data_IF_267422297796
#
_entry.id   IF_267422297796
#
_cell.length_a   1.000
_cell.length_b   1.000
_cell.length_c   1.000
_cell.angle_alpha   90.00
_cell.angle_beta   90.00
_cell.angle_gamma   90.00
#
_symmetry.space_group_name_H-M   'P 1'
#
loop_
_entity.id
_entity.type
_entity.pdbx_description
1 polymer ?
#
# COMPACT_ATOMS: atom_id res chain seq x y z
N UNK A 1 -53.58 -4.13 -14.98
CA UNK A 1 -53.82 -5.55 -14.78
C UNK A 1 -52.47 -6.36 -14.55
N UNK A 2 -51.70 -6.77 -13.34
CA UNK A 2 -50.83 -6.95 -12.84
C UNK A 2 -51.21 -8.36 -11.92
N UNK A 3 -50.14 -9.26 -12.87
CA UNK A 3 -50.02 -10.96 -12.30
C UNK A 3 -48.76 -11.18 -11.86
N UNK A 4 -48.63 -11.39 -10.39
CA UNK A 4 -47.74 -11.49 -9.85
C UNK A 4 -47.79 -13.29 -9.65
N UNK A 5 -46.97 -13.94 -10.43
CA UNK A 5 -46.89 -15.13 -10.50
C UNK A 5 -45.78 -15.59 -9.16
N UNK A 6 -45.94 -15.74 -8.06
CA UNK A 6 -45.43 -16.81 -7.05
C UNK A 6 -45.21 -18.17 -7.17
N UNK A 7 -43.47 -18.56 -7.67
CA UNK A 7 -43.11 -20.01 -7.62
C UNK A 7 -43.11 -20.39 -6.53
N UNK A 8 -43.92 -21.41 -6.24
CA UNK A 8 -44.37 -22.07 -4.95
C UNK A 8 -43.20 -23.29 -5.70
N UNK A 9 -42.30 -23.56 -5.00
CA UNK A 9 -41.07 -24.54 -5.07
C UNK A 9 -41.41 -25.79 -3.88
N UNK A 10 -41.80 -27.02 -4.27
CA UNK A 10 -42.64 -27.65 -3.91
C UNK A 10 -41.70 -28.80 -3.23
N UNK A 11 -40.40 -28.61 -3.61
CA UNK A 11 -39.28 -29.92 -3.17
C UNK A 11 -38.18 -29.69 -2.14
N UNK A 12 -39.13 -29.00 -1.04
CA UNK A 12 -37.91 -29.03 0.33
C UNK A 12 -39.01 -29.80 1.46
N UNK A 13 -39.97 -30.65 0.61
CA UNK A 13 -41.11 -30.81 1.85
C UNK A 13 -40.77 -32.38 2.06
N UNK A 14 -39.66 -33.23 1.30
CA UNK A 14 -39.59 -34.67 1.51
C UNK A 14 -38.50 -35.42 2.02
N UNK A 15 -37.69 -34.40 2.69
CA UNK A 15 -36.39 -34.96 3.10
C UNK A 15 -36.78 -34.65 4.87
N UNK A 16 -37.72 -34.81 5.11
CA UNK A 16 -38.04 -34.38 6.92
C UNK A 16 -38.59 -35.81 7.49
N UNK A 17 -38.07 -37.13 7.16
CA UNK A 17 -38.89 -38.31 7.77
C UNK A 17 -37.87 -39.37 8.17
N UNK A 18 -36.39 -39.07 7.96
CA UNK A 18 -35.51 -40.00 8.30
C UNK A 18 -34.48 -40.09 9.49
N UNK A 19 -34.55 -38.54 10.04
CA UNK A 19 -34.36 -38.09 11.52
C UNK A 19 -35.25 -38.22 12.74
N UNK A 20 -36.07 -38.69 13.42
CA UNK A 20 -36.79 -38.95 14.92
C UNK A 20 -36.34 -38.07 15.93
N UNK A 21 -35.32 -37.05 15.51
CA UNK A 21 -35.08 -36.05 16.70
C UNK A 21 -36.51 -35.25 16.91
N UNK A 22 -36.85 -35.05 18.28
CA UNK A 22 -37.84 -34.18 18.33
C UNK A 22 -37.43 -32.58 18.27
N UNK A 23 -38.01 -32.12 17.45
CA UNK A 23 -37.89 -30.26 17.29
C UNK A 23 -38.27 -29.70 18.93
N UNK A 24 -36.86 -29.05 19.21
CA UNK A 24 -37.39 -28.29 20.45
C UNK A 24 -38.43 -27.14 19.89
N UNK A 25 -39.29 -26.91 20.14
CA UNK A 25 -40.46 -25.70 20.29
C UNK A 25 -39.38 -25.07 20.40
N UNK A 26 -39.20 -23.98 19.11
CA UNK A 26 -38.73 -23.17 19.07
C UNK A 26 -40.02 -21.32 19.76
N UNK A 27 -40.00 -21.55 20.93
CA UNK A 27 -40.77 -20.45 21.35
C UNK A 27 -40.70 -18.96 20.31
N UNK A 28 -41.97 -18.70 20.10
CA UNK A 28 -42.17 -17.46 19.99
C UNK A 28 -41.50 -16.21 20.81
N UNK A 29 -40.35 -16.17 20.13
CA UNK A 29 -39.61 -14.27 21.19
C UNK A 29 -40.68 -13.79 20.53
N UNK A 30 -41.61 -13.35 20.47
CA UNK A 30 -42.37 -11.77 21.16
C UNK A 30 -42.12 -11.39 22.34
N UNK A 31 -40.91 -10.69 22.69
CA UNK A 31 -40.59 -9.58 23.56
C UNK A 31 -39.61 -9.07 22.90
N UNK A 32 -39.76 -7.97 21.95
CA UNK A 32 -39.16 -6.39 22.28
C UNK A 32 -38.53 -5.85 23.23
N UNK A 33 -37.62 -6.06 24.11
CA UNK A 33 -37.42 -5.33 25.13
C UNK A 33 -35.63 -4.65 24.51
N UNK A 34 -35.90 -3.45 23.97
CA UNK A 34 -34.71 -2.66 23.87
C UNK A 34 -33.58 -2.56 24.75
N UNK A 35 -32.28 -3.67 24.39
CA UNK A 35 -31.21 -3.35 25.22
C UNK A 35 -30.59 -2.42 24.66
N UNK A 36 -30.59 -1.33 25.23
CA UNK A 36 -30.14 0.29 25.12
C UNK A 36 -29.50 0.34 26.23
N UNK A 37 -28.07 -0.47 26.25
CA UNK A 37 -26.67 -0.54 26.63
C UNK A 37 -25.80 -1.42 27.04
N UNK A 38 -25.51 -1.93 25.62
CA UNK A 38 -24.31 -2.54 25.23
C UNK A 38 -23.62 -1.03 25.54
N UNK A 39 -22.61 -1.80 26.79
CA UNK A 39 -21.18 -0.65 26.69
C UNK A 39 -20.64 -0.87 26.22
N UNK A 40 -20.56 -0.21 24.44
CA UNK A 40 -19.27 -0.38 23.97
C UNK A 40 -18.08 0.24 25.07
N UNK A 41 -17.61 -1.14 25.49
CA UNK A 41 -16.16 -1.02 25.97
C UNK A 41 -15.25 -0.63 25.43
N UNK A 42 -15.05 0.51 24.56
CA UNK A 42 -14.15 1.43 24.27
C UNK A 42 -12.66 1.19 24.99
N UNK A 43 -11.90 0.04 24.54
CA UNK A 43 -10.32 -0.51 24.99
C UNK A 43 -9.95 1.62 24.38
N UNK A 44 -9.98 1.87 25.36
CA UNK A 44 -8.63 3.28 25.21
C UNK A 44 -7.24 2.58 25.14
N UNK A 45 -7.18 1.13 25.02
CA UNK A 45 -5.51 0.57 25.49
C UNK A 45 -5.68 0.24 24.36
N UNK A 46 -3.86 0.68 23.57
CA UNK A 46 -3.82 0.92 21.92
C UNK A 46 -3.45 -1.00 21.88
N UNK A 47 -4.15 -1.66 21.43
CA UNK A 47 -3.88 -2.91 20.92
C UNK A 47 -2.42 -2.91 20.82
N UNK A 48 -2.13 -4.35 21.93
CA UNK A 48 -0.41 -4.61 21.81
C UNK A 48 0.14 -5.07 20.75
N UNK A 49 -1.33 -5.52 19.51
CA UNK A 49 -1.05 -6.19 18.19
C UNK A 49 -0.88 -5.63 17.39
N UNK A 50 -0.54 -3.62 17.61
CA UNK A 50 -1.34 -2.49 16.79
C UNK A 50 0.69 -1.93 17.11
N UNK A 51 0.97 -2.00 18.37
CA UNK A 51 1.96 -1.02 18.38
C UNK A 51 3.33 -1.72 17.99
N UNK A 52 4.07 -1.08 17.50
CA UNK A 52 5.30 -0.96 16.57
C UNK A 52 5.17 -1.60 15.14
N UNK A 53 4.08 -0.82 14.56
CA UNK A 53 4.55 -1.08 12.81
C UNK A 53 5.71 0.74 12.92
N UNK A 54 6.70 0.59 12.91
CA UNK A 54 7.23 1.63 12.03
C UNK A 54 6.94 2.66 11.43
N UNK A 55 6.68 3.74 11.81
CA UNK A 55 5.33 4.38 10.59
C UNK A 55 6.60 4.87 9.85
N UNK A 56 7.76 4.89 9.35
CA UNK A 56 8.66 4.95 8.36
C UNK A 56 8.73 3.58 7.77
N UNK A 57 8.37 3.06 7.44
CA UNK A 57 8.53 1.49 7.31
C UNK A 57 7.20 1.75 6.13
N UNK A 58 7.72 2.42 5.06
CA UNK A 58 7.40 2.62 3.56
C UNK A 58 7.15 0.73 2.60
N UNK A 59 6.65 -0.02 2.59
CA UNK A 59 6.63 -1.08 1.88
C UNK A 59 6.57 -1.02 0.75
N UNK A 60 6.82 0.27 0.13
CA UNK A 60 7.05 0.59 -1.29
C UNK A 60 5.76 -0.35 -2.35
N UNK A 61 4.92 -0.60 -1.46
CA UNK A 61 3.53 -0.46 -2.33
C UNK A 61 2.78 0.06 -3.17
N UNK A 62 3.06 1.91 -2.79
CA UNK A 62 2.41 2.87 -3.32
C UNK A 62 2.83 3.24 -4.66
N UNK A 63 4.42 2.72 -4.47
CA UNK A 63 5.66 3.02 -5.63
C UNK A 63 5.10 1.71 -6.79
N UNK A 64 5.53 0.55 -6.31
CA UNK A 64 4.84 -0.43 -7.21
C UNK A 64 3.90 -0.61 -8.10
N UNK A 65 2.43 0.31 -7.15
CA UNK A 65 1.24 0.44 -7.84
C UNK A 65 1.24 1.11 -8.86
N UNK A 66 1.74 2.25 -8.64
CA UNK A 66 1.98 3.70 -9.37
C UNK A 66 2.73 3.32 -11.07
N UNK A 67 3.93 2.68 -10.67
CA UNK A 67 4.76 2.16 -11.62
C UNK A 67 4.19 0.92 -12.51
N UNK A 68 3.16 -0.11 -11.80
CA UNK A 68 2.63 -0.94 -12.86
C UNK A 68 1.29 -0.33 -13.65
N UNK A 69 1.00 0.57 -12.85
CA UNK A 69 -0.20 1.68 -13.68
C UNK A 69 0.12 2.19 -14.78
N UNK A 70 1.39 2.89 -14.55
CA UNK A 70 2.34 3.44 -16.28
C UNK A 70 2.52 2.68 -16.61
N UNK A 71 3.24 1.48 -16.33
CA UNK A 71 3.33 0.72 -17.33
C UNK A 71 2.28 0.02 -18.27
N UNK A 72 1.01 -0.22 -17.29
CA UNK A 72 -0.20 -0.74 -18.44
C UNK A 72 -0.67 0.56 -18.91
N UNK A 73 -0.46 1.95 -18.83
CA UNK A 73 -0.94 3.21 -19.08
C UNK A 73 -1.67 3.88 -18.78
N UNK A 74 -2.39 3.19 -17.65
CA UNK A 74 -4.29 3.69 -17.16
C UNK A 74 -3.61 4.66 -16.30
N UNK A 75 -4.62 5.48 -16.53
CA UNK A 75 -5.18 6.89 -15.51
C UNK A 75 -5.54 6.34 -14.34
N UNK A 76 -5.68 6.98 -13.29
CA UNK A 76 -6.00 6.86 -11.81
C UNK A 76 -7.84 6.74 -12.12
N UNK A 77 -8.40 7.21 -12.54
CA UNK A 77 -9.38 6.86 -12.83
C UNK A 77 -9.92 5.58 -13.69
N UNK A 78 -9.12 5.79 -14.21
CA UNK A 78 -9.36 3.96 -15.34
C UNK A 78 -9.03 3.03 -14.37
N UNK A 79 -8.12 2.71 -13.45
CA UNK A 79 -7.46 2.04 -12.45
C UNK A 79 -8.49 2.08 -11.26
N UNK A 80 -9.18 3.00 -10.89
CA UNK A 80 -10.55 3.15 -10.07
C UNK A 80 -11.39 2.67 -10.36
N UNK A 81 -12.13 2.22 -12.04
CA UNK A 81 -13.30 1.79 -12.46
C UNK A 81 -13.15 0.39 -12.03
N UNK A 82 -14.79 0.19 -11.36
CA UNK A 82 -15.27 -0.51 -10.38
C UNK A 82 -14.27 -1.24 -9.16
N UNK A 83 -13.27 -0.41 -8.88
CA UNK A 83 -12.45 -0.73 -7.62
C UNK A 83 -13.24 -0.43 -6.05
N UNK A 84 -14.07 0.38 -5.94
CA UNK A 84 -15.33 1.18 -5.63
C UNK A 84 -15.76 0.17 -4.27
N UNK A 85 -16.05 1.02 -2.89
CA UNK A 85 -15.91 0.27 -1.88
C UNK A 85 -17.46 -0.71 -2.20
N UNK A 86 -18.03 -0.57 -3.00
CA UNK A 86 -19.72 -1.30 -3.54
C UNK A 86 -19.62 -2.20 -4.68
N UNK A 87 -19.68 -3.28 -5.01
CA UNK A 87 -19.32 -4.08 -5.71
C UNK A 87 -19.99 -3.47 -7.54
N UNK A 88 -19.81 -2.92 -7.80
CA UNK A 88 -20.14 -2.12 -9.45
C UNK A 88 -19.69 -0.30 -9.38
N UNK A 89 -19.53 -0.21 -8.14
CA UNK A 89 -19.13 1.33 -7.74
C UNK A 89 -17.74 1.69 -8.18
N UNK A 90 -17.27 2.95 -9.05
CA UNK A 90 -15.47 3.35 -9.32
C UNK A 90 -15.13 3.37 -7.95
N UNK A 91 -13.71 4.06 -7.46
CA UNK A 91 -13.10 4.14 -6.68
C UNK A 91 -13.07 5.81 -7.49
N UNK A 92 -13.06 6.61 -6.21
CA UNK A 92 -12.42 8.13 -6.61
C UNK A 92 -11.12 8.15 -6.85
N UNK A 93 -10.41 9.25 -7.82
CA UNK A 93 -9.42 9.72 -8.34
C UNK A 93 -8.50 9.77 -7.02
N UNK A 94 -8.68 10.26 -6.07
CA UNK A 94 -8.04 10.70 -5.16
C UNK A 94 -7.85 9.28 -4.22
N UNK A 95 -9.08 8.67 -4.19
CA UNK A 95 -8.69 7.18 -2.99
C UNK A 95 -8.06 5.96 -4.56
N UNK A 96 -7.16 6.81 -5.49
CA UNK A 96 -5.72 5.68 -5.75
C UNK A 96 -4.82 6.68 -5.91
N UNK A 97 -4.90 8.12 -5.29
CA UNK A 97 -3.99 8.98 -5.09
C UNK A 97 -3.57 8.43 -3.87
N UNK A 98 -4.40 8.64 -2.97
CA UNK A 98 -4.00 8.03 -1.56
C UNK A 98 -3.27 6.58 -1.61
N UNK A 99 -4.12 5.49 -2.24
CA UNK A 99 -3.41 4.55 -2.27
C UNK A 99 -1.82 4.36 -2.94
N UNK A 100 -1.46 5.11 -4.00
CA UNK A 100 0.04 5.41 -4.13
C UNK A 100 0.89 6.07 -3.49
N UNK A 101 0.29 6.65 -2.41
CA UNK A 101 0.71 7.59 -1.74
C UNK A 101 0.96 7.09 -0.21
N UNK A 102 0.30 5.44 -0.12
CA UNK A 102 0.76 4.63 1.22
C UNK A 102 -0.30 5.37 2.45
N UNK A 103 -1.34 6.76 2.06
CA UNK A 103 -1.97 7.08 2.87
C UNK A 103 -2.63 6.04 3.67
N UNK A 104 -3.58 5.39 2.23
CA UNK A 104 -4.46 4.23 2.74
C UNK A 104 -4.54 3.12 2.07
N UNK A 105 -4.59 1.98 2.16
CA UNK A 105 -4.52 1.07 1.59
C UNK A 105 -6.00 0.12 1.22
N UNK A 106 -6.09 -0.45 -0.36
CA UNK A 106 -7.63 -0.85 -0.26
C UNK A 106 -7.45 -1.96 0.03
N UNK A 107 -9.10 -2.32 0.27
CA UNK A 107 -9.56 -3.73 0.79
C UNK A 107 -9.08 -4.66 -0.17
N UNK A 108 -9.49 -6.00 0.63
CA UNK A 108 -9.07 -7.33 -0.27
C UNK A 108 -9.73 -7.00 -1.59
N UNK A 109 -11.18 -7.14 -1.59
CA UNK A 109 -11.63 -6.73 -3.41
C UNK A 109 -11.35 -6.11 -3.86
N UNK A 110 -10.69 -4.66 -3.85
CA UNK A 110 -10.35 -3.68 -4.49
C UNK A 110 -9.59 -4.17 -4.75
N UNK A 111 -8.37 -4.26 -3.83
CA UNK A 111 -6.92 -4.87 -4.37
C UNK A 111 -7.28 -6.06 -5.64
N UNK A 112 -8.03 -7.01 -5.00
CA UNK A 112 -7.91 -8.40 -6.39
C UNK A 112 -8.29 -7.89 -7.43
N UNK A 113 -9.59 -6.98 -7.53
CA UNK A 113 -10.05 -5.96 -8.81
C UNK A 113 -8.79 -5.24 -9.54
N UNK A 114 -7.88 -4.50 -9.03
CA UNK A 114 -6.55 -3.62 -9.22
C UNK A 114 -5.47 -4.64 -10.06
N UNK A 115 -5.43 -5.74 -9.39
CA UNK A 115 -4.60 -6.79 -9.49
C UNK A 115 -4.82 -7.53 -11.03
N UNK A 116 -6.54 -7.70 -11.22
CA UNK A 116 -6.83 -8.40 -12.47
C UNK A 116 -6.69 -6.90 -13.46
N UNK A 117 -6.78 -5.78 -13.16
CA UNK A 117 -6.84 -4.87 -14.55
C UNK A 117 -5.17 -4.64 -14.68
N UNK A 118 -4.35 -4.91 -13.93
CA UNK A 118 -3.31 -4.42 -13.94
C UNK A 118 -2.15 -5.85 -14.44
N UNK A 119 -2.57 -7.00 -14.48
CA UNK A 119 -2.40 -8.42 -14.61
C UNK A 119 -0.76 -8.63 -13.66
N UNK A 120 -1.21 -8.41 -12.62
CA UNK A 120 0.11 -8.79 -11.58
C UNK A 120 -0.57 -9.83 -10.58
N UNK A 121 0.45 -10.28 -9.62
CA UNK A 121 0.35 -10.74 -8.52
C UNK A 121 -0.22 -9.88 -7.20
N UNK A 122 -0.96 -10.04 -5.95
CA UNK A 122 -0.81 -9.44 -4.80
C UNK A 122 0.37 -9.53 -4.34
N UNK A 123 0.99 -10.47 -4.30
CA UNK A 123 2.31 -11.10 -3.48
C UNK A 123 3.58 -10.08 -3.98
N UNK A 124 3.60 -9.65 -5.47
CA UNK A 124 4.54 -8.48 -6.29
C UNK A 124 3.86 -7.16 -5.50
N UNK A 125 2.86 -6.76 -5.46
CA UNK A 125 2.12 -5.76 -5.09
C UNK A 125 2.47 -5.23 -3.21
N UNK A 126 2.06 -6.26 -2.53
CA UNK A 126 2.48 -6.05 -1.03
C UNK A 126 3.63 -6.56 -0.86
N UNK A 127 4.36 -7.02 -1.35
CA UNK A 127 5.81 -7.68 -0.78
C UNK A 127 7.02 -7.39 -1.65
N UNK A 128 6.84 -7.25 -3.14
CA UNK A 128 7.87 -6.48 -4.19
C UNK A 128 8.35 -8.17 -4.80
N UNK A 129 9.30 -7.77 -5.15
CA UNK A 129 10.27 -8.75 -5.65
C UNK A 129 11.36 -9.58 -4.71
N UNK A 130 10.62 -10.72 -3.92
CA UNK A 130 10.82 -11.03 -2.77
C UNK A 130 12.56 -11.93 -3.12
N UNK A 131 12.55 -12.18 -4.44
CA UNK A 131 14.02 -12.80 -5.51
C UNK A 131 14.94 -11.86 -5.28
N UNK A 132 14.70 -10.75 -6.18
CA UNK A 132 15.83 -9.66 -5.46
C UNK A 132 16.14 -9.00 -4.68
N UNK A 133 14.92 -9.37 -3.60
CA UNK A 133 15.57 -8.11 -2.59
C UNK A 133 15.84 -9.52 -1.82
N UNK A 134 16.32 -10.73 -1.91
CA UNK A 134 17.03 -11.90 -0.87
C UNK A 134 18.47 -11.97 -1.44
N UNK A 135 18.53 -11.68 -2.97
CA UNK A 135 19.70 -11.75 -3.76
C UNK A 135 20.66 -10.73 -3.08
N UNK A 136 19.83 -8.95 -3.27
CA UNK A 136 20.17 -7.96 -2.80
C UNK A 136 20.95 -8.32 -1.60
N UNK A 137 20.35 -8.45 -0.36
CA UNK A 137 20.94 -8.60 0.96
C UNK A 137 21.51 -9.61 1.26
N UNK A 138 21.91 -10.83 0.51
CA UNK A 138 23.15 -11.48 0.33
C UNK A 138 24.30 -11.20 -0.20
N UNK A 139 24.05 -10.28 -1.52
CA UNK A 139 25.11 -9.24 -1.93
C UNK A 139 25.57 -8.31 -0.79
N UNK A 140 24.72 -7.62 0.27
CA UNK A 140 24.78 -6.68 1.13
C UNK A 140 25.97 -7.46 2.25
N UNK A 141 25.73 -8.64 2.41
CA UNK A 141 25.79 -9.73 3.55
C UNK A 141 27.54 -9.59 3.66
N UNK A 142 27.83 -9.72 2.18
CA UNK A 142 29.00 -10.37 1.73
C UNK A 142 30.04 -9.03 1.80
N UNK A 143 29.33 -8.23 1.25
CA UNK A 143 29.91 -6.44 0.97
C UNK A 143 30.01 -6.35 2.50
N UNK A 144 29.78 -6.42 3.57
CA UNK A 144 29.84 -5.79 4.65
C UNK A 144 30.65 -7.00 5.41
N UNK A 145 30.87 -7.98 5.34
CA UNK A 145 32.08 -9.26 5.54
C UNK A 145 33.82 -8.71 5.47
N UNK A 146 33.21 -8.13 3.95
CA UNK A 146 34.99 -7.77 3.50
C UNK A 146 35.53 -6.15 4.33
N UNK A 147 36.62 -6.50 3.84
CA UNK A 147 37.51 -5.36 4.84
C UNK A 147 37.49 -3.98 4.11
N UNK A 148 37.72 -2.63 4.37
CA UNK A 148 37.39 -1.45 3.74
C UNK A 148 38.51 -1.70 2.47
N UNK A 149 39.23 -2.20 2.21
CA UNK A 149 40.13 -2.52 1.35
C UNK A 149 40.12 -3.19 0.71
N UNK A 150 39.26 -4.37 0.87
CA UNK A 150 39.12 -5.30 -0.10
C UNK A 150 37.41 -4.67 -0.76
N UNK A 151 36.60 -3.83 -0.11
CA UNK A 151 35.71 -2.74 -0.31
C UNK A 151 35.94 -1.93 -1.85
N UNK A 152 37.02 -1.21 -1.16
CA UNK A 152 37.45 -0.04 -2.29
C UNK A 152 38.29 -1.30 -3.54
N UNK A 153 39.06 -2.03 -3.49
CA UNK A 153 39.17 -2.84 -4.96
C UNK A 153 38.16 -3.68 -5.68
N UNK A 154 36.88 -3.78 -4.49
CA UNK A 154 35.83 -4.21 -5.58
C UNK A 154 34.88 -3.42 -6.05
N UNK A 155 34.90 -2.39 -5.46
CA UNK A 155 34.15 -0.87 -6.24
C UNK A 155 34.85 -0.89 -7.07
N UNK A 156 36.01 -0.53 -7.33
CA UNK A 156 37.15 0.04 -8.39
C UNK A 156 37.04 -0.97 -9.04
N UNK A 157 36.97 -2.36 -9.43
CA UNK A 157 36.90 -3.15 -10.33
C UNK A 157 35.44 -3.08 -10.95
N UNK A 158 34.65 -2.77 -10.18
CA UNK A 158 33.01 -3.27 -10.89
C UNK A 158 32.66 -1.24 -11.31
N UNK A 159 33.03 -0.09 -10.80
CA UNK A 159 32.63 1.05 -11.36
C UNK A 159 33.58 1.90 -12.29
N UNK A 160 34.86 0.49 -12.72
CA UNK A 160 35.98 1.08 -13.48
C UNK A 160 37.03 1.95 -12.41
N UNK A 161 38.10 2.45 -13.22
CA UNK A 161 39.10 3.20 -12.17
C UNK A 161 38.05 4.64 -12.27
N UNK A 162 37.59 5.05 -11.38
CA UNK A 162 37.54 6.30 -11.05
C UNK A 162 38.83 7.48 -11.80
N UNK A 163 38.82 8.05 -12.81
CA UNK A 163 40.40 8.92 -13.05
C UNK A 163 40.83 9.84 -11.66
N UNK A 164 41.58 9.36 -11.31
CA UNK A 164 42.40 9.93 -10.22
C UNK A 164 43.31 11.04 -11.10
N UNK A 165 42.68 12.18 -11.59
CA UNK A 165 43.81 12.85 -12.01
C UNK A 165 43.30 13.90 -12.38
N UNK A 166 43.07 15.04 -11.46
CA UNK A 166 42.43 15.86 -11.73
C UNK A 166 43.38 16.71 -10.15
N UNK A 167 44.25 17.11 -10.03
CA UNK A 167 44.82 18.16 -9.48
C UNK A 167 43.94 20.09 -9.42
N UNK A 168 43.03 19.86 -8.03
CA UNK A 168 42.62 20.70 -8.00
C UNK A 168 43.89 22.13 -7.41
N UNK A 169 44.68 22.28 -7.92
CA UNK A 169 44.80 23.94 -8.02
C UNK A 169 43.68 24.99 -7.49
N UNK A 170 43.61 24.98 -6.21
CA UNK A 170 43.07 25.53 -5.67
C UNK A 170 43.00 27.79 -5.91
N UNK A 171 42.65 27.62 -7.13
CA UNK A 171 42.52 29.18 -8.01
C UNK A 171 41.14 29.67 -6.93
N UNK A 172 41.49 30.39 -5.72
CA UNK A 172 40.91 30.82 -4.98
C UNK A 172 40.54 32.31 -5.73
N UNK A 173 39.63 32.97 -6.25
CA UNK A 173 38.76 33.71 -6.49
C UNK A 173 39.23 34.60 -5.95
N UNK A 174 39.49 36.12 -6.22
CA UNK A 174 39.81 37.22 -5.95
C UNK A 174 38.48 38.05 -5.80
N UNK A 175 38.82 38.04 -3.92
CA UNK A 175 37.40 38.83 -3.21
C UNK A 175 36.68 39.73 -3.70
N UNK A 176 35.16 39.74 -3.89
CA UNK A 176 34.71 41.33 -4.56
C UNK A 176 34.68 42.16 -3.71
N UNK A 177 35.65 43.24 -4.43
CA UNK A 177 35.76 44.31 -4.59
C UNK A 177 34.32 45.16 -3.70
N UNK A 178 34.28 45.55 -2.70
CA UNK A 178 33.08 46.68 -2.56
C UNK A 178 33.28 47.42 -2.99
N UNK A 179 32.42 48.19 -3.63
CA UNK A 179 31.96 49.66 -4.28
C UNK A 179 31.95 50.64 -3.26
N UNK A 180 32.63 51.53 -3.62
CA UNK A 180 33.11 52.61 -2.86
C UNK A 180 31.61 53.71 -2.69
N UNK A 181 30.99 54.09 -1.49
CA UNK A 181 30.21 54.59 -0.43
C UNK A 181 30.74 56.14 -1.24
N UNK A 182 30.01 57.12 -2.70
CA UNK A 182 30.35 57.79 -2.53
C UNK A 182 29.17 59.18 -1.63
N UNK A 183 30.02 59.45 -0.66
CA UNK A 183 28.55 60.70 -0.16
C UNK A 183 28.85 61.82 -0.77
N UNK A 184 27.52 62.34 -2.19
CA UNK A 184 26.86 63.17 -2.24
C UNK A 184 25.69 63.14 -1.41
N UNK A 185 25.46 63.95 -0.69
CA UNK A 185 25.45 65.43 -0.73
C UNK A 185 24.31 66.45 -0.97
N UNK A 186 23.59 66.73 0.34
CA UNK A 186 22.55 68.20 -0.03
C UNK A 186 22.40 68.27 1.60
N UNK A 187 22.55 69.47 1.89
CA UNK A 187 21.60 70.49 3.07
C UNK A 187 21.74 71.24 1.47
#
# INVERSE_FOLDING_TARGET
MTRQQQLAFPEAQEMRSVLGCPFPEYGSTRHHQSSSTVRIVSHDEPSLYAQKMDKNASFGFGVRLKEARQAARLSGSELGRGAGDKPGKDASKQSVADWEAERHYPKADQLRLICLKLNISADYLIFGDIKKDAELIKAASVVQALTEEQRKQLLSMMLGPAVSDGHVEKHFPPAPQQPAVTKKGKV
#
